data_IF_864179953747
#
_entry.id   IF_864179953747
#
_cell.length_a   1.000
_cell.length_b   1.000
_cell.length_c   1.000
_cell.angle_alpha   90.00
_cell.angle_beta   90.00
_cell.angle_gamma   90.00
#
_symmetry.space_group_name_H-M   'P 1'
#
loop_
_entity.id
_entity.type
_entity.pdbx_description
1 polymer ?
#
# COMPACT_ATOMS: atom_id res chain seq x y z
N UNK A 1 -3.46 -22.65 -31.86
CA UNK A 1 -3.86 -21.16 -30.71
C UNK A 1 -3.20 -21.36 -29.91
N UNK A 2 -2.74 -20.18 -29.11
CA UNK A 2 -1.82 -20.24 -28.25
C UNK A 2 -1.55 -20.32 -27.00
N UNK A 3 -0.88 -20.84 -26.01
CA UNK A 3 -0.94 -21.03 -24.79
C UNK A 3 -0.38 -19.95 -23.77
N UNK A 4 -1.19 -19.25 -23.56
CA UNK A 4 -0.58 -18.23 -22.81
C UNK A 4 -0.24 -18.40 -21.54
N UNK A 5 1.18 -18.42 -21.32
CA UNK A 5 2.00 -18.77 -19.80
C UNK A 5 2.16 -17.67 -19.61
N UNK A 6 1.48 -17.08 -18.04
CA UNK A 6 1.84 -15.93 -17.84
C UNK A 6 3.07 -16.05 -17.07
N UNK A 7 4.55 -15.22 -17.71
CA UNK A 7 5.59 -15.20 -17.05
C UNK A 7 5.16 -14.51 -15.54
N UNK A 8 6.44 -15.10 -14.89
CA UNK A 8 6.56 -14.35 -13.50
C UNK A 8 7.29 -13.20 -13.89
N UNK A 9 6.99 -12.05 -13.56
CA UNK A 9 8.65 -11.16 -13.76
C UNK A 9 8.76 -11.17 -12.46
N UNK A 10 10.10 -11.40 -11.92
CA UNK A 10 10.89 -10.77 -10.98
C UNK A 10 11.67 -9.59 -11.25
N UNK A 11 10.61 -8.93 -10.70
CA UNK A 11 10.99 -6.97 -10.64
C UNK A 11 12.11 -7.29 -9.96
N UNK A 12 13.49 -6.58 -10.42
CA UNK A 12 14.82 -6.12 -9.87
C UNK A 12 14.80 -5.25 -8.47
N UNK A 13 14.54 -5.68 -7.31
CA UNK A 13 14.58 -4.71 -6.09
C UNK A 13 15.61 -3.63 -6.49
N UNK A 14 15.34 -3.17 -7.52
CA UNK A 14 15.70 -1.33 -7.21
C UNK A 14 15.12 -0.82 -6.51
N UNK A 15 15.67 -0.21 -4.86
CA UNK A 15 15.26 0.63 -4.04
C UNK A 15 13.87 0.73 -3.57
N UNK A 16 13.26 -0.47 -3.95
CA UNK A 16 11.86 -0.76 -2.75
C UNK A 16 11.78 -0.01 -1.63
N UNK A 17 10.77 1.10 -2.08
CA UNK A 17 10.27 1.98 -0.79
C UNK A 17 10.25 1.09 0.00
N UNK A 18 10.22 0.84 1.20
CA UNK A 18 9.53 0.37 2.48
C UNK A 18 7.88 0.45 2.53
N UNK A 19 7.36 -0.37 1.89
CA UNK A 19 5.75 0.21 2.09
C UNK A 19 5.47 -0.12 3.54
N UNK A 20 5.68 -1.27 4.01
CA UNK A 20 5.84 -0.95 5.78
C UNK A 20 6.01 0.34 6.23
N UNK A 21 7.17 0.68 6.06
CA UNK A 21 7.37 2.17 6.93
C UNK A 21 6.74 3.25 6.49
N UNK A 22 6.41 3.20 4.75
CA UNK A 22 5.40 4.65 4.36
C UNK A 22 4.23 3.79 5.26
N UNK A 23 3.47 3.16 4.97
CA UNK A 23 2.06 2.97 5.54
C UNK A 23 2.43 3.48 7.24
N UNK A 24 3.29 2.64 7.98
CA UNK A 24 3.38 3.71 9.32
C UNK A 24 3.22 5.28 9.27
N UNK A 25 3.97 5.66 8.76
CA UNK A 25 4.06 7.14 8.39
C UNK A 25 2.56 7.72 8.21
N UNK A 26 1.86 7.26 6.89
CA UNK A 26 0.55 7.55 6.72
C UNK A 26 -0.50 6.90 8.02
N UNK A 27 -0.16 5.98 8.70
CA UNK A 27 -1.09 5.24 9.70
C UNK A 27 -1.19 6.62 10.71
N UNK A 28 0.40 7.28 11.38
CA UNK A 28 0.02 8.18 12.30
C UNK A 28 -0.21 9.21 11.82
N UNK A 29 0.29 9.72 10.76
CA UNK A 29 -0.47 11.20 9.93
C UNK A 29 -1.88 11.46 10.49
N UNK A 30 -2.61 10.04 9.59
CA UNK A 30 -3.77 9.77 9.80
C UNK A 30 -4.42 9.90 11.05
N UNK A 31 -4.18 8.68 12.08
CA UNK A 31 -4.39 9.02 13.46
C UNK A 31 -4.12 10.32 14.41
N UNK A 32 -3.12 11.28 14.16
CA UNK A 32 -2.71 12.78 14.54
C UNK A 32 -3.99 13.75 13.84
N UNK A 33 -4.48 13.62 12.89
CA UNK A 33 -5.37 14.24 12.52
C UNK A 33 -6.92 13.85 12.84
N UNK A 34 -7.15 12.97 13.51
CA UNK A 34 -8.58 12.12 14.03
C UNK A 34 -9.10 11.30 12.97
N UNK A 35 -8.61 10.98 11.64
CA UNK A 35 -9.18 9.88 10.82
C UNK A 35 -9.28 9.04 11.25
N UNK A 36 -10.10 7.80 10.99
CA UNK A 36 -9.96 6.11 11.00
C UNK A 36 -8.84 5.73 9.86
N UNK A 37 -7.82 5.86 10.17
CA UNK A 37 -6.59 5.28 9.55
C UNK A 37 -6.56 4.56 8.52
N UNK A 38 -7.53 2.98 8.67
CA UNK A 38 -7.56 1.55 8.24
C UNK A 38 -8.89 1.94 6.95
N UNK A 39 -10.00 2.73 7.24
CA UNK A 39 -11.13 3.05 6.13
C UNK A 39 -10.01 4.16 5.29
N UNK A 40 -9.42 5.18 5.63
CA UNK A 40 -8.78 5.76 4.07
C UNK A 40 -8.01 5.24 3.72
N UNK A 41 -6.84 4.28 4.47
CA UNK A 41 -5.87 3.88 3.57
C UNK A 41 -6.60 2.58 2.57
N UNK A 42 -8.13 2.11 3.36
CA UNK A 42 -8.75 1.19 2.71
C UNK A 42 -9.67 2.28 1.03
N UNK A 43 -9.81 3.18 1.73
CA UNK A 43 -10.68 3.92 0.34
C UNK A 43 -9.99 4.59 -0.57
N UNK A 44 -8.30 4.70 -0.31
CA UNK A 44 -7.50 4.81 -1.40
C UNK A 44 -6.93 3.83 -2.17
N UNK A 45 -6.91 2.22 -1.66
CA UNK A 45 -6.39 1.21 -2.43
C UNK A 45 -7.74 0.70 -3.56
N UNK A 46 -8.75 0.98 -2.87
CA UNK A 46 -9.65 0.43 -4.00
C UNK A 46 -9.93 1.98 -4.91
N UNK A 47 -9.95 3.17 -4.66
CA UNK A 47 -10.32 3.97 -5.39
C UNK A 47 -8.94 4.89 -6.60
N UNK A 48 -8.29 4.65 -5.88
CA UNK A 48 -6.45 5.57 -6.07
C UNK A 48 -6.91 7.28 -6.31
N UNK A 49 -7.70 7.62 -5.43
CA UNK A 49 -8.28 8.96 -4.97
C UNK A 49 -7.43 9.68 -3.72
N UNK A 50 -5.87 10.48 -3.94
CA UNK A 50 -4.72 10.46 -2.84
C UNK A 50 -5.94 11.59 -1.70
N UNK A 51 -7.26 11.81 -2.04
CA UNK A 51 -7.86 13.04 -1.55
C UNK A 51 -8.47 11.67 0.18
N UNK A 52 -8.41 10.81 0.17
CA UNK A 52 -8.57 9.80 1.09
C UNK A 52 -6.97 10.38 2.57
N UNK A 53 -6.02 10.49 1.22
CA UNK A 53 -4.74 10.45 2.79
C UNK A 53 -4.47 11.83 3.03
N UNK A 54 -4.60 12.25 4.38
CA UNK A 54 -3.78 13.60 4.73
C UNK A 54 -2.87 14.40 3.93
N UNK A 55 -2.60 15.58 3.69
CA UNK A 55 -1.78 16.13 3.50
C UNK A 55 -0.28 16.15 5.00
N UNK A 56 -1.16 15.83 6.29
CA UNK A 56 -0.24 15.96 7.03
C UNK A 56 1.10 15.00 6.84
N UNK A 57 2.25 16.06 7.48
CA UNK A 57 3.88 14.87 7.42
C UNK A 57 3.72 14.60 6.08
N UNK A 58 3.64 15.53 4.96
CA UNK A 58 3.76 14.49 3.58
C UNK A 58 2.96 13.13 3.21
N UNK A 59 2.63 12.38 4.31
CA UNK A 59 1.67 11.66 3.90
C UNK A 59 0.98 10.88 2.62
N UNK A 60 0.25 11.69 1.84
CA UNK A 60 0.19 11.91 0.66
C UNK A 60 0.81 11.79 -0.37
N UNK A 61 1.91 12.53 -0.07
CA UNK A 61 2.90 12.34 -0.82
C UNK A 61 3.85 10.89 -0.67
N UNK A 62 4.08 10.56 0.27
CA UNK A 62 4.43 9.06 0.40
C UNK A 62 3.56 8.10 0.20
N UNK A 63 2.82 8.14 -0.26
CA UNK A 63 1.72 6.50 -0.56
C UNK A 63 2.11 6.44 -1.53
N UNK A 64 1.57 7.59 -2.48
CA UNK A 64 1.84 7.59 -4.21
C UNK A 64 2.97 7.36 -4.85
N UNK A 65 4.21 7.16 -3.76
CA UNK A 65 5.58 6.76 -4.44
C UNK A 65 5.33 5.31 -4.29
N UNK A 66 4.20 4.19 -3.87
CA UNK A 66 4.78 2.95 -4.14
C UNK A 66 3.03 3.07 -4.78
N UNK A 67 3.04 1.80 -5.39
CA UNK A 67 1.89 1.56 -6.47
C UNK A 67 1.00 0.16 -5.47
N UNK A 68 -0.33 0.91 -5.55
CA UNK A 68 -1.36 0.20 -5.15
C UNK A 68 -2.13 -1.45 -4.87
N UNK A 69 -0.97 -1.73 -5.83
CA UNK A 69 -1.47 -3.57 -5.76
C UNK A 69 -0.10 -3.59 -4.93
N UNK A 70 1.37 -3.45 -4.94
CA UNK A 70 1.99 -3.52 -4.12
C UNK A 70 1.78 -3.46 -2.57
N UNK A 71 0.87 -2.44 -2.09
CA UNK A 71 0.86 -2.36 -0.97
C UNK A 71 -0.57 -3.61 -0.76
N UNK A 72 -1.01 -3.58 -1.66
CA UNK A 72 -2.30 -4.86 -1.08
C UNK A 72 -1.52 -6.49 -1.49
N UNK A 73 -0.45 -6.11 -2.15
CA UNK A 73 0.05 -7.47 -1.84
C UNK A 73 1.10 -7.72 -0.76
N UNK A 74 1.82 -7.30 -0.02
CA UNK A 74 1.80 -7.13 0.92
C UNK A 74 1.45 -7.54 2.15
N UNK A 75 0.29 -6.47 2.35
CA UNK A 75 -1.17 -6.51 3.59
C UNK A 75 -1.81 -8.35 3.48
N UNK A 76 -1.90 -8.81 1.90
CA UNK A 76 -2.81 -10.17 1.76
C UNK A 76 -1.56 -10.92 2.15
N UNK A 77 -0.29 -10.78 2.22
CA UNK A 77 0.83 -11.91 2.30
C UNK A 77 0.95 -12.05 3.94
N UNK A 78 1.06 -10.72 4.72
CA UNK A 78 0.88 -10.69 5.79
C UNK A 78 -0.28 -11.27 6.64
N UNK A 79 -1.24 -11.76 5.79
CA UNK A 79 -2.66 -12.25 6.08
C UNK A 79 -2.09 -13.72 6.56
N UNK A 80 -1.60 -14.75 5.13
CA UNK A 80 -1.27 -15.71 4.92
C UNK A 80 -0.63 -15.82 6.02
N UNK A 81 0.62 -15.44 6.09
CA UNK A 81 1.52 -15.94 7.16
C UNK A 81 1.17 -15.69 8.36
N UNK A 82 0.21 -14.92 9.23
CA UNK A 82 -0.38 -14.57 10.63
C UNK A 82 -1.89 -15.35 10.85
N UNK A 83 -2.30 -15.67 10.04
CA UNK A 83 -3.70 -16.02 9.91
C UNK A 83 -4.08 -17.46 9.65
N UNK A 84 -3.38 -17.88 8.32
CA UNK A 84 -3.54 -19.21 7.89
C UNK A 84 -2.15 -20.22 7.64
N UNK A 85 -0.82 -19.98 7.82
CA UNK A 85 -0.06 -20.52 8.40
C UNK A 85 0.06 -20.52 9.92
#
# INVERSE_FOLDING_TARGET
MGRNNTQFFQVVKEQEYDVASILKDVYEALKEKGYNPINQIVGYIMSGDPTYITSHKNARSLIMKVERDEILEVLFENYIDTQLK
#
